data_IF_430274432852
#
_entry.id   IF_430274432852
#
_cell.length_a   1.000
_cell.length_b   1.000
_cell.length_c   1.000
_cell.angle_alpha   90.00
_cell.angle_beta   90.00
_cell.angle_gamma   90.00
#
_symmetry.space_group_name_H-M   'P 1'
#
loop_
_entity.id
_entity.type
_entity.pdbx_description
1 polymer ?
#
# COMPACT_ATOMS: atom_id res chain seq x y z
N UNK A 1 9.99 52.80 -41.27
CA UNK A 1 9.38 51.67 -40.56
C UNK A 1 9.66 52.27 -38.68
N UNK A 2 8.67 52.39 -38.27
CA UNK A 2 8.45 53.46 -36.92
C UNK A 2 8.92 52.66 -35.47
N UNK A 3 9.99 52.89 -35.17
CA UNK A 3 10.45 52.11 -34.03
C UNK A 3 9.21 52.71 -32.93
N UNK A 4 8.44 52.83 -32.48
CA UNK A 4 6.96 52.68 -32.51
C UNK A 4 6.36 51.84 -32.35
N UNK A 5 6.00 51.81 -33.71
CA UNK A 5 4.90 50.07 -34.10
C UNK A 5 5.84 49.27 -33.89
N UNK A 6 7.03 49.12 -33.47
CA UNK A 6 7.85 47.79 -32.97
C UNK A 6 7.52 47.48 -31.93
N UNK A 7 7.66 49.06 -30.70
CA UNK A 7 7.34 48.63 -29.43
C UNK A 7 6.14 48.61 -28.99
N UNK A 8 5.34 48.74 -29.82
CA UNK A 8 3.79 48.19 -29.50
C UNK A 8 3.35 47.10 -30.13
N UNK A 9 4.05 46.22 -30.78
CA UNK A 9 3.90 45.32 -31.11
C UNK A 9 4.24 44.04 -30.13
N UNK A 10 5.56 44.38 -29.34
CA UNK A 10 5.74 43.60 -28.72
C UNK A 10 5.19 43.96 -27.26
N UNK A 11 4.73 44.78 -26.94
CA UNK A 11 4.09 45.28 -25.68
C UNK A 11 2.66 43.83 -25.89
N UNK A 12 1.99 44.16 -27.15
CA UNK A 12 1.12 43.30 -27.45
C UNK A 12 1.01 41.69 -27.35
N UNK A 13 2.41 41.37 -27.74
CA UNK A 13 2.98 40.26 -27.99
C UNK A 13 2.88 39.60 -26.32
N UNK A 14 3.59 40.30 -25.81
CA UNK A 14 3.93 40.39 -23.99
C UNK A 14 2.63 39.76 -23.43
N UNK A 15 1.25 40.88 -23.85
CA UNK A 15 0.36 40.88 -22.66
C UNK A 15 -0.34 39.87 -23.23
N UNK A 16 -0.30 39.08 -24.64
CA UNK A 16 -0.83 37.92 -24.78
C UNK A 16 -0.11 36.50 -24.50
N UNK A 17 1.06 36.60 -24.24
CA UNK A 17 1.96 35.51 -23.84
C UNK A 17 1.16 35.50 -22.07
N UNK A 18 1.47 36.46 -21.06
CA UNK A 18 0.77 36.46 -20.32
C UNK A 18 -0.50 36.10 -19.81
N UNK A 19 -1.35 36.30 -20.90
CA UNK A 19 -2.75 35.99 -20.57
C UNK A 19 -2.97 34.52 -20.72
N UNK A 20 -1.85 34.12 -21.56
CA UNK A 20 -1.94 32.57 -22.06
C UNK A 20 -1.16 31.88 -20.68
N UNK A 21 -0.28 32.27 -20.28
CA UNK A 21 0.59 31.79 -19.06
C UNK A 21 -0.38 31.69 -17.98
N UNK A 22 -1.55 32.50 -17.52
CA UNK A 22 -2.51 32.70 -16.51
C UNK A 22 -3.51 31.98 -17.08
N UNK A 23 -3.88 31.68 -18.23
CA UNK A 23 -5.10 30.51 -18.65
C UNK A 23 -4.20 29.49 -17.89
N UNK A 24 -2.86 28.62 -18.87
CA UNK A 24 -2.19 27.82 -18.03
C UNK A 24 -2.08 27.31 -16.89
N UNK A 25 -2.08 28.25 -16.41
CA UNK A 25 -1.59 27.80 -14.58
C UNK A 25 -3.12 27.91 -13.86
N UNK A 26 -4.44 28.26 -14.57
CA UNK A 26 -5.79 27.85 -14.29
C UNK A 26 -5.79 26.15 -14.19
N UNK A 27 -5.69 26.01 -15.55
CA UNK A 27 -5.20 24.33 -15.82
C UNK A 27 -4.71 23.34 -15.18
N UNK A 28 -3.70 23.77 -13.97
CA UNK A 28 -2.96 23.06 -13.63
C UNK A 28 -3.30 23.02 -11.82
N UNK A 29 -4.75 23.31 -11.77
CA UNK A 29 -5.38 23.04 -10.33
C UNK A 29 -5.30 21.40 -10.05
N UNK A 30 -5.24 20.99 -9.50
CA UNK A 30 -5.58 19.90 -9.04
C UNK A 30 -7.12 19.13 -8.88
N UNK A 31 -7.63 18.75 -9.20
CA UNK A 31 -9.14 18.03 -9.14
C UNK A 31 -8.73 17.31 -8.20
N UNK A 32 -9.39 17.73 -7.21
CA UNK A 32 -9.08 17.01 -5.90
C UNK A 32 -9.49 15.65 -5.55
N UNK A 33 -8.31 14.87 -5.65
CA UNK A 33 -8.78 13.15 -5.74
C UNK A 33 -9.69 12.84 -4.60
N UNK A 34 -11.27 13.06 -4.86
CA UNK A 34 -11.89 12.40 -3.77
C UNK A 34 -11.65 11.11 -3.76
N UNK A 35 -10.52 10.44 -3.07
CA UNK A 35 -10.45 9.29 -2.74
C UNK A 35 -12.06 8.61 -2.23
N UNK A 36 -12.53 7.32 -2.62
CA UNK A 36 -13.42 7.45 -2.47
C UNK A 36 -12.86 6.03 -1.00
N UNK A 37 -13.65 6.45 0.49
CA UNK A 37 -12.92 6.03 1.48
C UNK A 37 -14.25 4.97 1.45
N UNK A 38 -14.00 3.99 0.98
CA UNK A 38 -14.57 2.78 0.91
C UNK A 38 -15.01 1.87 2.29
N UNK A 39 -15.80 2.56 2.60
CA UNK A 39 -16.45 1.82 3.95
C UNK A 39 -15.70 0.28 4.16
N UNK A 40 -15.90 0.46 5.60
CA UNK A 40 -15.53 -1.47 6.15
C UNK A 40 -16.81 -2.02 5.95
N UNK A 41 -16.09 -3.73 5.27
CA UNK A 41 -17.30 -4.58 4.33
C UNK A 41 -17.80 -5.24 6.16
N UNK A 42 -18.80 -5.34 6.37
CA UNK A 42 -19.27 -6.24 7.81
C UNK A 42 -19.28 -7.58 7.66
N UNK A 43 -19.39 -7.92 6.29
CA UNK A 43 -19.49 -9.91 5.89
C UNK A 43 -18.60 -10.33 5.14
N UNK A 44 -17.90 -11.31 5.22
CA UNK A 44 -16.88 -12.10 4.13
C UNK A 44 -16.32 -12.81 4.89
N UNK A 45 -15.09 -13.12 4.64
CA UNK A 45 -14.22 -14.21 4.99
C UNK A 45 -12.91 -13.52 5.28
N UNK A 46 -11.62 -14.12 5.34
CA UNK A 46 -10.54 -13.59 5.46
C UNK A 46 -9.98 -12.40 4.23
N UNK A 47 -9.96 -12.55 3.10
CA UNK A 47 -9.88 -11.77 2.39
C UNK A 47 -10.44 -10.45 2.62
N UNK A 48 -11.82 -10.43 2.81
CA UNK A 48 -12.58 -9.14 3.54
C UNK A 48 -12.08 -8.72 4.35
N UNK A 49 -11.40 -9.84 5.38
CA UNK A 49 -10.77 -9.06 6.66
C UNK A 49 -9.12 -8.45 6.39
N UNK A 50 -8.54 -8.71 5.38
CA UNK A 50 -7.50 -8.28 4.86
C UNK A 50 -7.56 -6.81 4.49
N UNK A 51 -9.00 -6.80 3.32
CA UNK A 51 -9.29 -5.34 2.95
C UNK A 51 -9.52 -4.35 3.63
N UNK A 52 -10.46 -5.02 4.64
CA UNK A 52 -10.74 -4.31 5.69
C UNK A 52 -9.76 -3.46 7.01
N UNK A 53 -8.31 -4.21 6.89
CA UNK A 53 -7.29 -4.11 7.45
C UNK A 53 -6.40 -3.36 6.93
N UNK A 54 -6.35 -3.38 5.65
CA UNK A 54 -5.29 -2.11 4.54
C UNK A 54 -6.26 -1.18 4.41
N UNK A 55 -7.34 -0.97 4.30
CA UNK A 55 -7.92 0.47 4.42
C UNK A 55 -8.15 0.84 5.50
N UNK A 56 -7.86 0.30 6.69
CA UNK A 56 -7.88 1.26 7.80
C UNK A 56 -6.39 1.73 8.15
N UNK A 57 -5.74 0.29 7.74
CA UNK A 57 -4.34 1.08 7.67
C UNK A 57 -3.60 2.14 7.12
N UNK A 58 -3.98 2.13 5.53
CA UNK A 58 -3.60 2.93 4.65
C UNK A 58 -4.69 4.19 5.15
N UNK A 59 -5.54 4.34 6.00
CA UNK A 59 -5.88 5.99 6.85
C UNK A 59 -5.20 6.33 7.82
N UNK A 60 -4.71 5.34 8.98
CA UNK A 60 -4.65 5.43 10.37
C UNK A 60 -2.96 5.62 10.46
N UNK A 61 -2.29 4.37 9.87
CA UNK A 61 -1.07 4.04 10.49
C UNK A 61 0.21 5.15 9.96
N UNK A 62 1.12 5.51 11.18
CA UNK A 62 2.17 6.27 10.66
C UNK A 62 3.15 5.64 10.15
N UNK A 63 3.36 4.00 9.73
CA UNK A 63 4.33 2.92 9.07
C UNK A 63 4.52 3.57 7.55
N UNK A 64 3.15 4.09 7.06
CA UNK A 64 3.03 4.24 5.99
C UNK A 64 3.44 5.48 5.10
N UNK A 65 4.46 6.45 5.92
CA UNK A 65 5.52 7.49 5.94
C UNK A 65 6.67 6.88 5.46
N UNK A 66 6.87 5.32 6.51
CA UNK A 66 8.12 5.27 6.50
C UNK A 66 8.66 4.46 5.42
N UNK A 67 7.63 3.35 5.19
CA UNK A 67 7.81 2.19 4.21
C UNK A 67 7.07 2.44 3.14
N UNK A 68 7.64 1.64 2.09
CA UNK A 68 6.14 1.45 0.83
C UNK A 68 6.11 0.16 0.49
N UNK A 69 6.46 -0.96 1.70
CA UNK A 69 5.94 -2.60 0.90
C UNK A 69 5.58 -3.21 2.42
N UNK A 70 4.52 -3.98 2.84
CA UNK A 70 3.81 -3.89 3.89
C UNK A 70 3.79 -5.69 3.48
N UNK A 71 4.12 -6.45 4.58
CA UNK A 71 3.65 -7.66 4.67
C UNK A 71 2.43 -8.28 5.82
N UNK A 72 1.51 -8.68 5.07
CA UNK A 72 0.41 -8.92 5.86
C UNK A 72 0.37 -10.22 6.07
N UNK A 73 0.01 -10.87 6.68
CA UNK A 73 0.42 -12.23 7.65
C UNK A 73 -1.57 -12.32 8.41
N UNK A 74 -2.11 -13.57 8.01
CA UNK A 74 -3.32 -13.86 8.43
C UNK A 74 -3.92 -15.12 9.48
N UNK A 75 -4.26 -15.10 10.34
CA UNK A 75 -4.75 -16.59 11.58
C UNK A 75 -5.86 -16.27 11.11
N UNK A 76 -7.00 -17.78 11.00
CA UNK A 76 -8.69 -17.66 11.19
C UNK A 76 -8.60 -18.69 12.38
N UNK A 77 -8.98 -18.27 13.66
CA UNK A 77 -9.79 -18.76 14.88
C UNK A 77 -10.88 -19.02 14.89
N UNK A 78 -11.70 -19.87 16.06
CA UNK A 78 -13.18 -20.03 16.01
C UNK A 78 -14.05 -18.74 15.59
N UNK A 79 -13.88 -17.67 16.51
CA UNK A 79 -14.89 -16.53 15.89
C UNK A 79 -14.15 -15.15 15.60
N UNK A 80 -12.66 -15.05 15.51
CA UNK A 80 -11.92 -14.11 15.18
C UNK A 80 -10.91 -14.78 13.74
N UNK A 81 -10.68 -13.48 13.17
CA UNK A 81 -9.66 -13.29 11.90
C UNK A 81 -8.65 -12.36 12.43
N UNK A 82 -7.76 -12.78 12.80
CA UNK A 82 -6.41 -11.90 12.68
C UNK A 82 -5.60 -11.60 11.80
N UNK A 83 -5.35 -10.41 11.38
CA UNK A 83 -4.89 -9.91 10.48
C UNK A 83 -3.52 -9.08 10.95
N UNK A 84 -2.10 -9.01 10.77
CA UNK A 84 -1.18 -8.86 10.58
C UNK A 84 -0.64 -8.06 9.76
N UNK A 85 -0.03 -6.52 9.71
CA UNK A 85 0.47 -5.78 8.85
C UNK A 85 1.82 -4.92 9.55
N UNK A 86 3.27 -5.33 9.40
CA UNK A 86 4.41 -4.87 9.58
C UNK A 86 4.68 -4.43 7.85
N UNK A 87 5.69 -3.17 7.77
CA UNK A 87 6.42 -2.93 7.23
C UNK A 87 7.36 -3.39 6.78
N UNK A 88 7.93 -4.32 5.93
CA UNK A 88 8.78 -4.75 5.17
C UNK A 88 9.84 -3.86 4.67
N UNK A 89 11.33 -4.35 4.82
CA UNK A 89 12.46 -2.73 3.72
C UNK A 89 12.98 -4.13 3.11
N UNK A 90 13.19 -5.42 2.90
CA UNK A 90 13.82 -6.37 2.41
C UNK A 90 13.19 -6.69 1.59
N UNK A 91 14.13 -7.05 0.15
CA UNK A 91 13.80 -7.81 -1.21
C UNK A 91 13.25 -9.12 -1.11
N UNK A 92 12.55 -9.54 -2.59
CA UNK A 92 12.97 -11.06 -2.27
C UNK A 92 14.22 -11.56 -3.42
N UNK A 93 14.94 -12.26 -2.80
CA UNK A 93 16.45 -12.39 -3.44
C UNK A 93 15.74 -14.24 -3.77
N UNK A 94 15.99 -14.03 -5.17
CA UNK A 94 15.75 -15.31 -6.01
C UNK A 94 17.07 -15.62 -6.86
N UNK A 95 17.16 -16.89 -6.59
CA UNK A 95 18.13 -17.87 -7.83
C UNK A 95 17.71 -17.97 -8.86
N UNK A 96 17.85 -17.77 -10.37
CA UNK A 96 17.00 -17.88 -11.39
C UNK A 96 16.56 -19.01 -12.20
N UNK A 97 17.42 -20.38 -11.34
CA UNK A 97 16.97 -21.57 -11.56
C UNK A 97 15.60 -22.10 -9.89
N UNK A 98 15.45 -21.22 -9.69
CA UNK A 98 14.67 -21.52 -8.05
C UNK A 98 12.98 -21.43 -8.91
N UNK A 99 12.24 -22.31 -7.80
CA UNK A 99 11.03 -21.54 -8.31
C UNK A 99 10.51 -20.40 -7.65
N UNK A 100 9.19 -19.62 -8.07
CA UNK A 100 8.97 -18.36 -7.71
C UNK A 100 7.50 -18.82 -6.67
N UNK A 101 7.46 -20.00 -6.12
CA UNK A 101 6.88 -20.35 -5.02
C UNK A 101 7.33 -19.65 -4.28
N UNK A 102 8.73 -19.11 -4.03
CA UNK A 102 8.59 -18.60 -2.49
C UNK A 102 8.41 -16.82 -2.75
N UNK A 103 7.72 -16.44 -3.74
CA UNK A 103 7.71 -15.06 -3.96
C UNK A 103 5.83 -15.24 -3.18
N UNK A 104 5.17 -13.98 -2.45
CA UNK A 104 3.86 -14.00 -2.11
C UNK A 104 2.78 -14.26 -3.29
N UNK A 105 1.54 -14.80 -3.11
CA UNK A 105 0.58 -15.31 -3.56
C UNK A 105 -0.25 -14.00 -4.25
N UNK A 106 -0.70 -13.33 -3.42
CA UNK A 106 -1.51 -12.01 -3.60
C UNK A 106 -0.78 -11.13 -2.88
N UNK A 107 -1.85 -9.40 -3.64
CA UNK A 107 -1.15 -7.80 -3.04
C UNK A 107 -2.50 -7.62 -2.72
N UNK A 108 -2.71 -6.48 -2.54
CA UNK A 108 -3.53 -5.24 -2.31
C UNK A 108 -2.83 -3.82 -2.88
N UNK A 109 -2.94 -2.92 -3.86
CA UNK A 109 -2.23 -1.93 -3.76
C UNK A 109 -3.06 -0.32 -3.47
N UNK A 110 -2.37 0.27 -2.43
CA UNK A 110 -3.36 1.17 -1.59
C UNK A 110 -2.55 2.26 -1.30
N UNK A 111 -3.10 3.59 -1.36
CA UNK A 111 -2.29 4.84 -1.55
C UNK A 111 -0.65 4.65 -2.50
N UNK A 112 -0.02 4.08 -3.21
CA UNK A 112 0.70 3.59 -4.01
C UNK A 112 1.45 3.18 -2.94
N UNK A 113 1.64 2.59 -2.11
CA UNK A 113 2.19 0.68 -1.49
C UNK A 113 1.70 -0.30 -1.75
N UNK A 114 2.15 -1.33 -1.44
CA UNK A 114 1.92 -2.83 -1.65
C UNK A 114 1.81 -3.40 -0.50
N UNK A 115 0.85 -3.70 -0.41
CA UNK A 115 0.68 -5.03 0.83
C UNK A 115 0.61 -6.45 -0.03
N UNK A 116 1.28 -7.10 0.67
CA UNK A 116 1.05 -8.73 -0.03
C UNK A 116 1.17 -10.04 1.08
N UNK A 117 1.05 -10.97 0.83
CA UNK A 117 0.46 -12.08 1.56
C UNK A 117 0.99 -13.44 1.04
N UNK A 118 1.09 -14.59 1.73
CA UNK A 118 1.17 -15.66 1.01
C UNK A 118 0.25 -16.56 1.70
N UNK A 119 -0.40 -17.43 0.76
CA UNK A 119 -1.73 -17.86 0.64
C UNK A 119 -1.07 -19.96 0.69
N UNK A 120 -1.29 -20.18 1.51
CA UNK A 120 -0.30 -21.39 1.43
C UNK A 120 -1.72 -22.05 0.65
N UNK A 121 -3.10 -22.55 0.24
CA UNK A 121 -4.22 -22.90 -0.18
C UNK A 121 -3.51 -22.34 -1.88
N UNK A 122 -2.73 -21.85 -2.38
CA UNK A 122 -2.67 -21.26 -3.63
C UNK A 122 -1.06 -22.02 -3.99
N UNK A 123 -1.43 -23.45 -4.71
CA UNK A 123 0.10 -23.33 -4.84
C UNK A 123 1.11 -23.66 -5.83
N UNK A 124 0.47 -22.10 -6.78
CA UNK A 124 1.16 -21.54 -7.75
C UNK A 124 1.36 -20.33 -7.57
N UNK A 125 2.59 -19.64 -8.36
CA UNK A 125 3.12 -18.56 -8.49
C UNK A 125 2.10 -17.57 -9.24
N UNK A 126 1.47 -16.52 -8.78
CA UNK A 126 0.60 -16.07 -9.52
C UNK A 126 1.21 -14.77 -10.13
N UNK A 127 1.08 -14.48 -11.64
CA UNK A 127 2.08 -13.97 -12.45
C UNK A 127 1.67 -12.37 -12.61
N UNK A 128 0.41 -11.98 -11.77
CA UNK A 128 0.11 -10.57 -11.68
C UNK A 128 1.05 -10.13 -10.71
N UNK A 129 1.30 -10.81 -9.53
CA UNK A 129 2.15 -10.20 -7.92
C UNK A 129 3.34 -10.32 -8.33
N UNK A 130 4.03 -11.26 -9.61
CA UNK A 130 5.35 -11.11 -9.89
C UNK A 130 5.55 -9.88 -10.43
N UNK A 131 4.65 -9.59 -11.55
CA UNK A 131 5.03 -8.86 -12.64
C UNK A 131 4.99 -7.15 -11.55
N UNK A 132 4.07 -7.32 -10.34
CA UNK A 132 4.08 -5.97 -9.73
C UNK A 132 5.50 -5.98 -8.24
N UNK A 133 5.58 -6.87 -8.20
CA UNK A 133 7.19 -7.12 -7.53
C UNK A 133 8.09 -6.44 -8.35
N UNK A 134 8.20 -6.86 -9.63
CA UNK A 134 9.26 -6.31 -10.56
C UNK A 134 9.30 -4.93 -10.38
N UNK A 135 8.03 -4.25 -10.83
CA UNK A 135 7.81 -2.85 -11.22
C UNK A 135 8.31 -1.98 -10.16
N UNK A 136 7.81 -2.86 -8.92
CA UNK A 136 8.36 -2.01 -7.45
C UNK A 136 9.81 -2.45 -7.18
N UNK A 137 10.87 -3.17 -7.89
CA UNK A 137 12.53 -3.63 -8.13
C UNK A 137 12.50 -4.26 -6.74
N UNK A 138 11.40 -5.31 -6.25
CA UNK A 138 11.29 -5.92 -5.22
C UNK A 138 12.10 -7.20 -5.03
N UNK A 139 12.47 -7.68 -6.73
CA UNK A 139 12.75 -9.27 -7.02
C UNK A 139 14.06 -8.69 -7.44
N UNK A 140 14.94 -9.34 -6.27
CA UNK A 140 16.56 -9.07 -6.99
C UNK A 140 16.98 -10.88 -7.24
N UNK A 141 17.37 -10.68 -8.14
CA UNK A 141 17.91 -12.36 -8.90
C UNK A 141 19.65 -12.57 -8.84
N UNK A 142 19.84 -13.36 -8.01
CA UNK A 142 21.46 -14.15 -8.28
C UNK A 142 22.17 -12.99 -7.35
N UNK A 143 21.50 -12.46 -6.32
CA UNK A 143 22.39 -11.50 -5.15
C UNK A 143 23.75 -12.20 -4.71
N UNK A 144 25.00 -11.18 -5.01
CA UNK A 144 25.99 -12.16 -4.73
C UNK A 144 26.33 -11.69 -3.05
N UNK A 145 25.50 -10.46 -2.32
CA UNK A 145 25.43 -10.46 -1.39
C UNK A 145 23.81 -9.94 -0.87
N UNK A 146 23.42 -10.85 0.25
CA UNK A 146 21.97 -10.77 0.61
C UNK A 146 21.97 -9.91 2.14
N UNK A 147 21.60 -8.41 2.18
CA UNK A 147 21.14 -7.33 3.23
C UNK A 147 20.00 -7.78 3.67
N UNK A 148 20.10 -8.24 4.82
CA UNK A 148 18.43 -8.34 5.81
C UNK A 148 18.83 -7.28 6.51
N UNK A 149 17.69 -6.82 6.55
CA UNK A 149 17.81 -5.47 7.76
C UNK A 149 16.50 -5.81 8.65
N UNK A 150 16.65 -6.29 9.80
CA UNK A 150 15.40 -6.45 10.89
C UNK A 150 15.85 -5.66 12.03
N UNK A 151 14.59 -4.28 12.31
CA UNK A 151 14.50 -4.13 13.28
C UNK A 151 13.63 -4.45 14.14
N UNK A 152 13.71 -5.09 15.00
CA UNK A 152 13.20 -5.59 16.48
C UNK A 152 12.22 -4.57 17.22
N UNK A 153 12.74 -3.44 16.86
CA UNK A 153 11.89 -2.35 17.76
C UNK A 153 10.42 -1.66 16.86
N UNK A 154 10.83 -2.51 15.30
CA UNK A 154 9.85 -1.84 14.75
C UNK A 154 8.23 -2.79 15.14
N UNK A 155 7.18 -1.71 15.62
CA UNK A 155 6.24 -1.83 15.56
C UNK A 155 5.10 -2.82 14.44
N UNK A 156 4.93 -3.80 14.41
CA UNK A 156 3.36 -4.13 13.25
C UNK A 156 1.90 -3.65 14.11
N UNK A 157 1.09 -3.55 13.28
CA UNK A 157 -0.33 -3.29 13.21
C UNK A 157 -1.13 -4.81 13.17
N UNK A 158 -1.60 -5.50 14.61
CA UNK A 158 -2.31 -6.47 14.83
C UNK A 158 -4.16 -6.02 14.23
N UNK A 159 -4.75 -6.39 13.81
CA UNK A 159 -6.19 -6.35 13.86
C UNK A 159 -6.98 -7.90 14.21
N UNK A 160 -7.72 -7.78 14.97
CA UNK A 160 -8.76 -8.61 15.58
C UNK A 160 -10.38 -8.47 14.98
N UNK A 161 -10.53 -9.03 13.81
CA UNK A 161 -11.93 -9.22 13.66
C UNK A 161 -13.08 -9.89 14.10
N UNK A 162 -14.33 -9.66 13.87
CA UNK A 162 -15.35 -10.39 14.58
C UNK A 162 -15.43 -10.92 13.56
N UNK A 163 -15.51 -12.57 13.19
CA UNK A 163 -16.30 -13.13 12.07
C UNK A 163 -17.89 -13.01 11.39
N UNK A 164 -18.84 -12.35 12.50
CA UNK A 164 -19.63 -12.52 12.34
C UNK A 164 -19.95 -10.95 12.17
N UNK A 165 -19.17 -9.95 12.48
CA UNK A 165 -19.56 -8.69 11.88
C UNK A 165 -17.94 -8.00 11.76
N UNK A 166 -17.38 -8.11 10.33
CA UNK A 166 -16.14 -7.73 10.38
C UNK A 166 -15.26 -6.07 10.22
N UNK A 167 -17.27 -5.50 10.66
CA UNK A 167 -16.56 -3.88 11.04
C UNK A 167 -16.32 -3.57 12.54
N UNK A 168 -16.67 -4.65 13.29
CA UNK A 168 -16.41 -4.71 14.88
C UNK A 168 -15.21 -5.55 14.59
N UNK A 169 -13.84 -4.75 15.24
CA UNK A 169 -12.32 -5.16 15.24
C UNK A 169 -12.07 -4.47 16.37
N UNK A 170 -10.86 -5.13 17.04
CA UNK A 170 -10.04 -3.80 18.03
C UNK A 170 -8.45 -4.53 16.99
N UNK A 171 -7.60 -3.16 17.27
CA UNK A 171 -6.55 -3.06 16.23
C UNK A 171 -5.69 -2.32 17.55
N UNK A 172 -4.18 -3.12 17.55
CA UNK A 172 -3.11 -3.02 18.45
C UNK A 172 -1.90 -3.01 17.56
N UNK A 173 -1.28 -2.12 18.45
CA UNK A 173 0.42 -1.73 17.62
C UNK A 173 1.43 -2.17 18.46
N UNK A 174 2.33 -3.40 18.33
CA UNK A 174 3.13 -3.65 18.60
C UNK A 174 3.92 -4.24 17.81
N UNK A 175 5.21 -4.54 18.79
CA UNK A 175 6.74 -5.16 18.28
C UNK A 175 6.91 -6.69 18.44
N UNK A 176 5.82 -6.98 19.72
CA UNK A 176 5.91 -8.48 19.61
C UNK A 176 4.62 -9.05 19.22
N UNK A 177 4.59 -10.19 18.71
CA UNK A 177 3.33 -10.83 18.36
C UNK A 177 3.02 -11.33 19.97
N UNK A 178 2.05 -10.54 20.08
CA UNK A 178 1.29 -10.92 21.29
C UNK A 178 0.44 -12.14 20.98
N UNK A 179 0.69 -13.32 21.49
CA UNK A 179 -0.51 -14.82 21.51
C UNK A 179 -1.88 -14.17 22.85
N UNK A 180 -2.46 -12.57 22.56
CA UNK A 180 -3.12 -12.38 23.62
C UNK A 180 -4.55 -13.27 23.26
N UNK A 181 -4.91 -13.74 23.62
CA UNK A 181 -6.26 -14.43 24.13
C UNK A 181 -7.17 -12.72 23.99
N UNK A 182 -7.30 -11.85 23.14
CA UNK A 182 -7.59 -10.86 22.83
C UNK A 182 -9.20 -10.68 23.27
N UNK A 183 -9.79 -10.22 24.39
CA UNK A 183 -11.20 -10.26 24.69
C UNK A 183 -11.22 -8.95 23.84
N UNK A 184 -11.58 -9.41 22.54
CA UNK A 184 -12.53 -9.07 21.15
C UNK A 184 -13.96 -9.35 21.83
N UNK A 185 -14.71 -8.50 22.09
CA UNK A 185 -16.11 -8.95 22.72
C UNK A 185 -16.74 -8.94 20.87
N UNK A 186 -17.10 -10.38 20.51
CA UNK A 186 -17.80 -10.82 19.62
C UNK A 186 -19.13 -10.84 20.01
N UNK A 187 -19.86 -9.73 19.95
CA UNK A 187 -21.46 -9.66 19.95
C UNK A 187 -22.48 -10.66 19.36
#
# INVERSE_FOLDING_TARGET
>A
MDQELKRLIIRKINNMKRKIYLYLLVLFLPLSCNGQTKGLISKGDYLVAIDNAVSDFSKTSSLLKKDTFFSVSYKVKTNIIEVNIIGNSNKFYIDNDKPLNRLPTNYIESNGKIFYWFDDNQNNSNPNIINKLKEYKLIEYNAETIEYSRDDKKKGVSYYFCKNDLTNYKKVKSNISQDITLKVSCK
#
